data_IF_352758165648
#
_entry.id   IF_352758165648
#
_cell.length_a   1.000
_cell.length_b   1.000
_cell.length_c   1.000
_cell.angle_alpha   90.00
_cell.angle_beta   90.00
_cell.angle_gamma   90.00
#
_symmetry.space_group_name_H-M   'P 1'
#
loop_
_entity.id
_entity.type
_entity.pdbx_description
1 polymer ?
#
# COMPACT_ATOMS: atom_id res chain seq x y z
N UNK A 1 -0.34 5.69 12.24
CA UNK A 1 1.14 5.28 11.55
C UNK A 1 1.74 5.55 10.50
N UNK A 2 3.02 5.89 9.94
CA UNK A 2 2.79 5.63 8.88
C UNK A 2 3.64 4.20 8.35
N UNK A 3 3.08 3.46 7.44
CA UNK A 3 3.86 2.33 6.72
C UNK A 3 4.12 2.08 5.60
N UNK A 4 5.24 1.13 5.54
CA UNK A 4 5.61 1.29 3.89
C UNK A 4 5.37 -0.58 2.89
N UNK A 5 3.74 -0.33 2.76
CA UNK A 5 3.20 -1.65 2.60
C UNK A 5 3.95 -2.06 0.94
N UNK A 6 4.87 -1.19 0.18
CA UNK A 6 5.30 -2.01 -0.85
C UNK A 6 6.40 -2.71 -0.40
N UNK A 7 7.27 -2.56 0.78
CA UNK A 7 7.95 -3.55 1.08
C UNK A 7 7.29 -5.13 2.00
N UNK A 8 6.13 -4.98 1.98
CA UNK A 8 5.50 -6.19 2.61
C UNK A 8 5.05 -6.39 1.56
N UNK A 9 4.43 -5.88 0.48
CA UNK A 9 3.92 -6.81 -0.75
C UNK A 9 4.89 -7.35 -1.96
N UNK A 10 6.20 -6.54 -1.91
CA UNK A 10 7.04 -7.47 -2.40
C UNK A 10 7.84 -7.75 -2.20
N UNK A 11 8.65 -7.48 -1.04
CA UNK A 11 10.23 -7.92 -0.52
C UNK A 11 9.54 -9.27 0.22
N UNK A 12 8.26 -9.50 0.80
CA UNK A 12 7.94 -9.91 1.80
C UNK A 12 6.55 -11.30 1.26
N UNK A 13 6.68 -10.74 -0.07
CA UNK A 13 5.18 -11.32 -0.97
C UNK A 13 4.03 -11.78 -0.08
N UNK A 14 3.53 -10.63 0.67
CA UNK A 14 2.29 -10.61 1.44
C UNK A 14 1.20 -9.70 0.41
N UNK A 15 0.39 -10.82 0.43
CA UNK A 15 -1.00 -10.00 -0.44
C UNK A 15 -1.97 -8.85 0.04
N UNK A 16 -1.63 -7.88 -0.42
CA UNK A 16 -2.82 -6.87 -0.38
C UNK A 16 -3.90 -6.41 0.62
N UNK A 17 -4.49 -7.36 0.67
CA UNK A 17 -5.98 -8.23 1.69
C UNK A 17 -5.31 -8.36 2.71
N UNK A 18 -4.19 -9.30 2.94
CA UNK A 18 -3.76 -9.73 4.30
C UNK A 18 -3.35 -8.50 4.81
N UNK A 19 -2.07 -7.43 4.28
CA UNK A 19 -1.81 -6.74 4.79
C UNK A 19 -2.68 -5.62 5.66
N UNK A 20 -3.91 -5.23 4.58
CA UNK A 20 -5.13 -4.45 5.16
C UNK A 20 -5.89 -4.84 6.11
N UNK A 21 -5.79 -6.58 6.18
CA UNK A 21 -6.46 -6.83 7.09
C UNK A 21 -5.71 -7.11 8.86
N UNK A 22 -4.08 -7.23 8.31
CA UNK A 22 -3.57 -7.09 10.11
C UNK A 22 -3.53 -5.53 10.57
N UNK A 23 -3.03 -4.62 9.23
CA UNK A 23 -3.37 -3.24 9.91
C UNK A 23 -4.86 -2.94 10.61
N UNK A 24 -5.76 -3.59 10.05
CA UNK A 24 -7.46 -3.12 10.84
C UNK A 24 -7.51 -3.65 11.80
N UNK A 25 -6.60 -4.97 12.47
CA UNK A 25 -6.60 -5.30 13.44
C UNK A 25 -5.67 -5.01 14.69
N UNK A 26 -4.92 -3.95 14.02
CA UNK A 26 -3.80 -3.43 14.91
C UNK A 26 -4.11 -1.83 15.12
N UNK A 27 -4.90 -1.00 14.18
CA UNK A 27 -5.11 0.26 14.12
C UNK A 27 -6.40 0.53 13.63
N UNK A 28 -7.22 1.51 13.87
CA UNK A 28 -8.33 1.80 13.96
C UNK A 28 -7.99 3.10 12.87
N UNK A 29 -6.71 3.86 12.94
CA UNK A 29 -6.40 4.85 11.90
C UNK A 29 -5.16 4.42 11.65
N UNK A 30 -4.85 4.65 10.60
CA UNK A 30 -3.59 4.17 9.59
C UNK A 30 -3.26 5.86 8.31
N UNK A 31 -2.32 5.92 8.50
CA UNK A 31 -1.15 6.80 7.12
C UNK A 31 -0.22 6.19 6.59
N UNK A 32 -0.84 5.83 5.41
CA UNK A 32 0.36 4.69 4.58
C UNK A 32 0.48 5.37 3.19
N UNK A 33 1.71 5.14 2.98
CA UNK A 33 2.07 6.00 1.68
C UNK A 33 2.43 4.87 0.22
N UNK A 34 1.61 4.73 -0.71
CA UNK A 34 1.93 3.59 -1.60
C UNK A 34 2.68 4.33 -2.73
N UNK A 35 3.60 3.57 -2.75
CA UNK A 35 4.94 3.43 -3.23
C UNK A 35 4.18 2.75 -4.63
N UNK A 36 4.42 2.93 -6.12
CA UNK A 36 3.76 2.75 -7.42
C UNK A 36 4.84 1.79 -7.77
N UNK A 37 4.76 1.18 -8.85
CA UNK A 37 5.78 0.14 -9.22
C UNK A 37 7.25 0.96 -9.91
N UNK A 38 6.58 2.22 -10.67
CA UNK A 38 7.33 2.84 -11.74
C UNK A 38 8.36 3.89 -10.57
N UNK A 39 8.19 3.70 -9.12
CA UNK A 39 9.28 4.39 -7.78
C UNK A 39 10.23 3.75 -8.28
N UNK A 40 11.38 4.84 -8.04
CA UNK A 40 12.84 3.85 -8.16
C UNK A 40 12.97 2.97 -7.22
N UNK A 41 11.99 2.74 -5.77
CA UNK A 41 12.26 2.05 -4.73
C UNK A 41 11.78 1.17 -5.36
N UNK A 42 10.75 0.89 -5.83
CA UNK A 42 9.54 -0.71 -6.27
C UNK A 42 11.13 -1.25 -6.91
N UNK A 43 11.40 -0.55 -8.40
CA UNK A 43 11.61 -0.99 -9.36
C UNK A 43 13.12 -1.77 -8.79
N UNK A 44 14.17 -1.14 -7.58
CA UNK A 44 14.80 -1.75 -7.24
C UNK A 44 14.83 -2.90 -6.58
N UNK A 45 13.73 -3.25 -5.48
CA UNK A 45 13.21 -4.46 -5.20
C UNK A 45 13.03 -5.50 -6.25
N UNK A 46 12.44 -4.99 -7.54
CA UNK A 46 12.06 -5.79 -8.56
C UNK A 46 12.84 -6.35 -9.36
N UNK A 47 14.41 -5.60 -9.11
CA UNK A 47 15.46 -5.66 -10.47
C UNK A 47 16.19 -7.30 -9.86
N UNK A 48 15.82 -7.64 -8.83
CA UNK A 48 16.84 -8.92 -8.76
C UNK A 48 15.80 -9.66 -8.60
N UNK A 49 14.31 -9.83 -8.86
CA UNK A 49 13.19 -11.30 -8.51
C UNK A 49 12.37 -10.98 -10.11
N UNK A 50 11.48 -12.01 -10.25
CA UNK A 50 10.39 -11.98 -11.26
C UNK A 50 9.37 -11.29 -10.51
N UNK A 51 8.49 -9.88 -11.31
CA UNK A 51 7.47 -9.29 -10.90
C UNK A 51 6.30 -10.31 -11.15
N UNK A 52 5.77 -10.66 -9.93
CA UNK A 52 4.57 -11.47 -9.91
C UNK A 52 3.67 -11.13 -9.48
N UNK A 53 3.89 -9.91 -9.16
CA UNK A 53 2.66 -9.00 -8.34
C UNK A 53 2.12 -8.06 -8.79
N UNK A 54 0.61 -9.07 -9.95
CA UNK A 54 -0.34 -8.14 -11.01
C UNK A 54 -1.34 -7.11 -10.22
N UNK A 55 -1.39 -7.44 -8.92
CA UNK A 55 -2.41 -6.71 -8.34
C UNK A 55 -1.69 -5.09 -7.43
N UNK A 56 -0.38 -5.37 -7.22
CA UNK A 56 0.52 -4.31 -6.79
C UNK A 56 -0.11 -3.05 -7.48
N UNK A 57 -0.99 -2.60 -7.53
CA UNK A 57 -1.09 -1.48 -7.82
C UNK A 57 -2.09 -0.38 -7.37
N UNK A 58 -2.46 0.81 -8.13
CA UNK A 58 -3.17 2.00 -6.40
C UNK A 58 -4.53 1.83 -7.01
N UNK A 59 -5.25 0.82 -7.79
CA UNK A 59 -6.34 0.52 -7.71
C UNK A 59 -6.70 -1.02 -6.66
N UNK A 60 -5.58 -1.80 -6.83
CA UNK A 60 -5.77 -2.80 -6.01
C UNK A 60 -5.45 -2.37 -4.42
N UNK A 61 -4.24 -1.61 -4.14
CA UNK A 61 -4.76 -1.07 -3.29
C UNK A 61 -5.65 -0.37 -2.29
N UNK A 62 -6.51 0.58 -3.22
CA UNK A 62 -8.04 1.10 -2.78
C UNK A 62 -8.80 -0.15 -2.92
N UNK A 63 -8.51 -0.83 -3.48
CA UNK A 63 -9.64 -2.16 -3.09
C UNK A 63 -9.55 -3.05 -2.10
N UNK A 64 -8.17 -3.42 -1.78
CA UNK A 64 -7.92 -4.20 -0.76
C UNK A 64 -7.69 -3.74 0.59
N UNK A 65 -7.31 -2.08 0.51
CA UNK A 65 -7.79 -1.25 1.75
C UNK A 65 -9.04 -1.06 1.70
N UNK A 66 -10.00 -0.56 0.99
CA UNK A 66 -11.09 -0.15 1.44
C UNK A 66 -12.01 -1.00 1.75
N UNK A 67 -12.15 -1.96 1.52
CA UNK A 67 -12.84 -3.07 2.49
C UNK A 67 -12.42 -2.92 4.17
N UNK A 68 -11.11 -2.40 4.10
CA UNK A 68 -11.51 -2.74 6.23
C UNK A 68 -11.36 -1.53 6.15
N UNK A 69 -10.71 -0.52 5.46
CA UNK A 69 -10.91 1.04 5.73
C UNK A 69 -11.87 1.71 4.53
N UNK A 70 -11.97 2.84 5.50
CA UNK A 70 -12.53 4.31 5.11
C UNK A 70 -11.33 5.32 4.44
N UNK A 71 -10.98 5.44 3.01
CA UNK A 71 -10.48 6.24 2.83
C UNK A 71 -10.46 7.07 2.73
N UNK A 72 -10.23 8.07 3.69
CA UNK A 72 -10.61 9.82 4.26
C UNK A 72 -10.04 10.67 3.13
N UNK A 73 -9.05 10.25 2.63
CA UNK A 73 -7.96 11.09 1.67
C UNK A 73 -6.98 10.35 0.86
N UNK A 74 -6.80 10.87 0.07
CA UNK A 74 -5.57 10.54 -1.21
C UNK A 74 -4.91 11.88 -1.68
N UNK A 75 -3.40 11.83 -0.82
CA UNK A 75 -2.80 13.15 -1.35
C UNK A 75 -1.82 12.33 -2.11
N UNK A 76 -1.75 13.08 -3.44
CA UNK A 76 -0.12 13.00 -4.10
C UNK A 76 0.63 13.59 -3.44
N UNK A 77 2.03 13.28 -3.01
CA UNK A 77 3.33 13.68 -2.61
C UNK A 77 3.74 14.26 -3.65
N UNK A 78 3.94 16.16 -3.86
CA UNK A 78 4.63 16.83 -4.37
C UNK A 78 6.06 16.32 -5.27
N UNK A 79 6.23 16.36 -6.19
CA UNK A 79 7.53 15.70 -7.21
C UNK A 79 8.07 14.55 -7.11
N UNK A 80 6.85 13.52 -6.63
CA UNK A 80 7.02 12.06 -6.22
C UNK A 80 5.99 11.16 -7.22
N UNK A 81 6.09 10.09 -7.09
CA UNK A 81 5.35 8.75 -7.44
C UNK A 81 4.49 8.28 -6.23
N UNK A 82 4.31 8.97 -5.16
CA UNK A 82 3.69 8.23 -4.13
C UNK A 82 2.44 8.92 -3.70
N UNK A 83 1.73 8.65 -3.01
CA UNK A 83 0.59 8.99 -2.68
C UNK A 83 0.43 8.75 -1.26
N UNK A 84 -0.22 9.64 -0.65
CA UNK A 84 0.03 9.14 0.74
C UNK A 84 -1.87 9.52 1.13
N UNK A 85 -2.21 7.99 1.50
CA UNK A 85 -3.91 7.73 2.45
C UNK A 85 -3.66 7.62 3.50
N UNK A 86 -4.84 8.53 3.72
CA UNK A 86 -5.55 8.84 5.40
C UNK A 86 -6.98 7.58 5.68
N UNK A 87 -6.71 6.46 6.37
CA UNK A 87 -7.46 5.62 6.50
C UNK A 87 -8.22 5.87 7.87
N UNK A 88 -9.16 4.97 7.42
CA UNK A 88 -10.28 5.17 9.47
C UNK A 88 -10.64 3.86 8.73
N UNK A 89 -10.82 2.78 10.19
CA UNK A 89 -11.27 1.28 9.92
C UNK A 89 -12.54 1.67 9.84
N UNK A 90 -13.56 0.96 9.15
CA UNK A 90 -14.90 0.07 8.94
C UNK A 90 -15.32 -0.38 10.01
N UNK A 91 -15.87 0.08 10.97
CA UNK A 91 -16.48 -0.87 11.75
C UNK A 91 -17.91 -1.98 11.68
#
# INVERSE_FOLDING_TARGET
>A
ALALVHHLAISSNVPLPMIASTFAAMSPHAVVEFVPKEDAMVRKLLSSRRDVFPDYTIEGFREAFGERYQIVSETPITASTRTLFHLRRRD
#
